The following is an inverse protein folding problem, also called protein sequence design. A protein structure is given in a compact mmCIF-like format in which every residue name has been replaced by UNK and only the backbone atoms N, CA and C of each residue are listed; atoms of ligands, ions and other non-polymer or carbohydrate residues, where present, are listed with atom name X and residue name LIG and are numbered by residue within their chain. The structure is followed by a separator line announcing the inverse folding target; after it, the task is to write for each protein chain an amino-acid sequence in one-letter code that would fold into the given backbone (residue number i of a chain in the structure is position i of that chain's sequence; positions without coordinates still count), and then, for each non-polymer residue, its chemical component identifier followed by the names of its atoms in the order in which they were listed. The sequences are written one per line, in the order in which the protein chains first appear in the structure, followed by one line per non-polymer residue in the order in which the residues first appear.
data_IF_342096244774
#
_entry.id   IF_342096244774
#
_cell.length_a   1.000
_cell.length_b   1.000
_cell.length_c   1.000
_cell.angle_alpha   90.00
_cell.angle_beta   90.00
_cell.angle_gamma   90.00
#
_symmetry.space_group_name_H-M   'P 1'
#
loop_
_entity.id
_entity.type
_entity.pdbx_description
1 polymer ?
#
# COMPACT_ATOMS: atom_id res chain seq x y z
N UNK A 1 -19.52 -0.37 2.87
CA UNK A 1 -18.00 -0.83 3.30
C UNK A 1 -17.39 0.86 3.86
N UNK A 2 -17.39 1.70 2.97
CA UNK A 2 -16.70 2.90 3.30
C UNK A 2 -16.77 3.57 4.58
N UNK A 3 -18.03 3.71 4.94
CA UNK A 3 -18.60 4.00 6.59
C UNK A 3 -18.31 2.89 7.49
N UNK A 4 -17.75 1.89 7.39
CA UNK A 4 -17.24 0.95 8.57
C UNK A 4 -15.79 1.41 8.95
N UNK A 5 -14.78 1.46 7.38
CA UNK A 5 -13.72 1.58 7.31
C UNK A 5 -13.09 3.12 8.36
N UNK A 6 -14.06 4.15 9.26
CA UNK A 6 -14.01 5.09 9.62
C UNK A 6 -14.80 5.18 10.78
N UNK A 7 -14.71 3.58 11.69
CA UNK A 7 -14.81 3.13 12.63
C UNK A 7 -13.70 3.16 13.43
N UNK A 8 -13.69 3.35 14.51
CA UNK A 8 -12.32 3.09 15.43
C UNK A 8 -12.52 1.77 16.47
N UNK A 9 -14.05 1.58 17.09
CA UNK A 9 -14.56 0.71 17.42
C UNK A 9 -15.33 -0.22 16.48
N UNK A 10 -14.93 -1.67 15.84
CA UNK A 10 -16.02 -2.50 15.18
C UNK A 10 -16.47 -3.77 16.20
N UNK A 11 -17.43 -3.91 15.98
CA UNK A 11 -18.53 -5.01 16.95
C UNK A 11 -17.57 -6.59 15.82
N UNK A 12 -17.78 -7.65 16.59
CA UNK A 12 -17.65 -8.63 15.87
C UNK A 12 -18.54 -9.29 14.41
N UNK A 13 -19.70 -8.51 14.76
CA UNK A 13 -20.49 -9.09 13.76
C UNK A 13 -20.48 -8.19 12.43
N UNK A 14 -19.65 -6.41 12.61
CA UNK A 14 -19.76 -6.06 12.02
C UNK A 14 -17.93 -6.17 11.19
N UNK A 15 -17.38 -6.90 11.39
CA UNK A 15 -16.17 -7.34 11.27
C UNK A 15 -16.10 -8.20 10.19
N UNK A 16 -17.25 -9.08 10.61
CA UNK A 16 -17.53 -10.15 9.80
C UNK A 16 -18.50 -9.64 8.44
N UNK A 17 -19.25 -8.52 8.12
CA UNK A 17 -19.66 -8.19 7.42
C UNK A 17 -18.39 -7.68 6.46
N UNK A 18 -17.70 -6.83 6.81
CA UNK A 18 -16.69 -6.26 6.45
C UNK A 18 -15.66 -7.26 5.66
N UNK A 19 -15.17 -8.18 6.28
CA UNK A 19 -14.60 -9.17 5.89
C UNK A 19 -15.43 -9.86 4.67
N UNK A 20 -16.55 -10.15 4.63
CA UNK A 20 -17.30 -10.75 3.47
C UNK A 20 -17.08 -9.84 2.25
N UNK A 21 -17.28 -7.96 2.68
CA UNK A 21 -17.32 -7.11 1.85
C UNK A 21 -15.52 -7.26 1.10
N UNK A 22 -14.84 -7.10 1.73
CA UNK A 22 -13.60 -6.85 1.35
C UNK A 22 -12.90 -8.02 0.24
N UNK A 23 -13.61 -9.22 0.92
CA UNK A 23 -13.47 -10.19 0.22
C UNK A 23 -13.88 -10.67 -1.52
N UNK A 24 -14.71 -9.48 -1.17
CA UNK A 24 -16.21 -9.65 -2.31
C UNK A 24 -15.21 -8.89 -3.29
N UNK A 25 -14.63 -7.83 -2.58
CA UNK A 25 -13.79 -6.76 -3.36
C UNK A 25 -12.43 -7.08 -4.30
N UNK A 26 -11.75 -7.48 -3.09
CA UNK A 26 -10.76 -8.19 -3.59
C UNK A 26 -10.73 -9.51 -4.59
N UNK A 27 -11.53 -10.01 -4.94
CA UNK A 27 -11.77 -10.88 -5.96
C UNK A 27 -12.60 -10.35 -6.98
N UNK A 28 -13.10 -9.09 -7.18
CA UNK A 28 -13.49 -8.45 -8.40
C UNK A 28 -12.15 -7.54 -8.77
N UNK A 29 -10.85 -7.69 -8.27
CA UNK A 29 -9.93 -6.87 -8.31
C UNK A 29 -10.25 -5.22 -8.26
N UNK A 30 -10.79 -5.24 -7.26
CA UNK A 30 -11.40 -3.79 -6.98
C UNK A 30 -10.57 -3.77 -5.83
N UNK A 31 -10.35 -2.47 -5.49
CA UNK A 31 -9.53 -1.61 -4.66
C UNK A 31 -9.71 -0.42 -4.42
N UNK A 32 -9.73 0.39 -2.94
CA UNK A 32 -9.67 1.43 -2.91
C UNK A 32 -9.06 2.01 -1.71
N UNK A 33 -8.99 3.61 -1.31
CA UNK A 33 -8.39 4.45 -0.75
C UNK A 33 -8.08 3.89 0.48
N UNK A 34 -9.65 4.07 1.12
CA UNK A 34 -10.63 3.54 2.37
C UNK A 34 -9.92 2.17 2.79
N UNK A 35 -9.69 1.81 2.14
CA UNK A 35 -9.10 0.00 2.82
C UNK A 35 -8.00 0.03 3.56
N UNK A 36 -7.08 1.26 3.48
CA UNK A 36 -6.13 1.14 4.47
C UNK A 36 -6.66 1.76 5.88
N UNK A 37 -8.05 2.08 6.03
CA UNK A 37 -8.40 2.07 7.06
C UNK A 37 -9.09 1.25 7.62
N UNK A 38 -9.47 -0.03 7.38
CA UNK A 38 -10.00 -1.14 7.83
C UNK A 38 -9.40 -1.60 9.09
N UNK A 39 -10.30 -2.57 9.83
CA UNK A 39 -9.44 -3.09 11.15
C UNK A 39 -8.28 -3.75 10.62
N UNK A 40 -7.31 -3.72 11.38
CA UNK A 40 -5.61 -4.54 11.22
C UNK A 40 -6.00 -5.95 11.15
N UNK A 41 -6.91 -6.79 11.51
CA UNK A 41 -6.85 -7.71 11.26
C UNK A 41 -7.26 -8.07 9.93
N UNK A 42 -8.35 -7.67 9.30
CA UNK A 42 -8.26 -7.45 7.80
C UNK A 42 -7.38 -7.06 6.48
N UNK A 43 -6.41 -6.06 7.21
CA UNK A 43 -5.59 -5.92 6.15
C UNK A 43 -4.18 -6.76 6.52
N UNK A 44 -4.27 -7.42 7.38
CA UNK A 44 -3.50 -8.78 7.60
C UNK A 44 -4.07 -9.74 6.76
N UNK A 45 -5.52 -10.28 7.19
CA UNK A 45 -5.75 -11.77 6.38
C UNK A 45 -5.57 -11.24 4.56
N UNK A 46 -5.49 -9.90 4.29
CA UNK A 46 -5.68 -9.97 2.85
C UNK A 46 -4.56 -9.39 2.13
N UNK A 47 -3.68 -9.05 3.00
CA UNK A 47 -2.15 -8.66 2.60
C UNK A 47 -2.25 -7.41 2.09
N UNK A 48 -3.06 -5.93 3.15
CA UNK A 48 -3.10 -4.87 2.18
C UNK A 48 -2.45 -3.82 3.49
N UNK A 49 -1.43 -4.31 4.07
CA UNK A 49 -1.17 -3.69 5.64
C UNK A 49 -0.31 -2.96 5.22
N UNK A 50 0.67 -3.48 4.00
CA UNK A 50 2.05 -2.47 3.56
C UNK A 50 1.56 -1.60 2.29
N UNK A 51 0.53 -1.65 1.87
CA UNK A 51 0.07 -1.20 0.50
C UNK A 51 -0.46 0.21 0.84
N UNK A 52 0.05 1.69 0.32
CA UNK A 52 -0.03 2.52 0.14
C UNK A 52 -0.98 2.86 -1.38
N UNK A 53 -2.26 3.51 -0.86
CA UNK A 53 -3.36 3.52 -1.90
C UNK A 53 -3.28 4.92 -2.64
N UNK A 54 -2.87 5.15 -3.84
CA UNK A 54 -3.26 6.18 -4.88
C UNK A 54 -4.30 5.85 -5.87
N UNK A 55 -5.18 6.98 -4.95
CA UNK A 55 -6.68 7.07 -5.59
C UNK A 55 -6.66 8.62 -6.35
N UNK A 56 -7.43 8.50 -7.60
CA UNK A 56 -7.87 9.38 -8.17
C UNK A 56 -9.03 9.06 -9.29
N UNK A 57 -9.68 10.29 -9.05
CA UNK A 57 -11.22 10.34 -9.60
C UNK A 57 -11.41 11.18 -10.53
N UNK A 58 -12.05 11.00 -11.91
CA UNK A 58 -12.36 11.25 -13.12
C UNK A 58 -13.75 11.23 -13.35
N UNK A 59 -13.95 11.82 -14.74
CA UNK A 59 -15.10 11.03 -15.77
C UNK A 59 -15.13 9.78 -15.73
N UNK A 60 -15.70 8.57 -15.69
CA UNK A 60 -15.88 7.60 -16.01
C UNK A 60 -15.35 7.10 -17.52
N UNK A 61 -14.58 6.00 -17.70
CA UNK A 61 -13.87 5.48 -19.04
C UNK A 61 -12.93 6.87 -19.53
N UNK A 62 -12.56 7.53 -18.53
CA UNK A 62 -11.36 8.78 -19.35
C UNK A 62 -9.99 7.75 -19.12
N UNK A 63 -9.05 8.24 -20.24
CA UNK A 63 -7.40 7.09 -19.96
C UNK A 63 -6.97 7.88 -18.95
N UNK A 64 -6.67 7.29 -17.91
CA UNK A 64 -5.43 8.21 -17.00
C UNK A 64 -4.14 7.31 -16.68
N UNK A 65 -3.48 8.81 -17.07
CA UNK A 65 -2.06 8.01 -17.11
C UNK A 65 -1.38 8.71 -15.56
N UNK A 66 -0.54 7.46 -14.47
CA UNK A 66 0.35 8.15 -13.70
C UNK A 66 1.23 7.85 -13.82
N UNK A 67 1.88 9.19 -13.82
CA UNK A 67 3.53 9.37 -13.85
C UNK A 67 4.50 9.14 -12.21
N UNK A 68 5.44 8.09 -12.18
CA UNK A 68 5.64 8.26 -10.79
C UNK A 68 7.23 8.07 -10.96
N UNK A 69 8.01 8.46 -9.77
CA UNK A 69 9.21 8.66 -9.39
C UNK A 69 9.89 8.26 -8.06
N UNK A 70 10.23 6.74 -7.97
CA UNK A 70 10.91 7.10 -6.53
C UNK A 70 12.71 7.53 -6.62
N UNK A 71 12.85 7.49 -5.41
CA UNK A 71 14.25 7.74 -5.03
C UNK A 71 15.58 7.38 -6.07
N UNK A 72 15.41 6.27 -6.13
CA UNK A 72 16.42 5.39 -7.45
C UNK A 72 16.16 5.59 -8.25
N UNK A 73 14.72 6.49 -9.05
CA UNK A 73 14.72 6.82 -10.28
C UNK A 73 14.99 8.05 -10.55
N UNK A 74 15.68 8.68 -9.77
CA UNK A 74 16.67 10.23 -9.58
C UNK A 74 15.66 11.18 -10.66
N UNK A 75 15.57 11.74 -11.54
CA UNK A 75 14.64 12.89 -12.39
C UNK A 75 13.96 12.02 -13.34
N UNK A 76 14.08 10.95 -13.26
CA UNK A 76 13.38 10.30 -14.32
C UNK A 76 11.68 9.42 -13.92
N UNK A 77 10.71 9.47 -14.91
CA UNK A 77 9.56 9.58 -14.39
C UNK A 77 9.09 8.58 -14.98
N UNK A 78 8.54 7.15 -14.02
CA UNK A 78 7.72 5.61 -14.74
C UNK A 78 6.12 5.90 -15.17
N UNK A 79 6.01 5.69 -16.26
CA UNK A 79 4.38 5.77 -16.07
C UNK A 79 3.68 4.78 -16.88
N UNK A 80 2.39 4.79 -16.27
CA UNK A 80 1.43 3.68 -16.20
C UNK A 80 0.24 4.04 -16.62
N UNK A 81 -1.03 3.70 -17.03
CA UNK A 81 -2.19 3.68 -17.52
C UNK A 81 -2.92 3.09 -16.43
N UNK A 82 -3.91 3.93 -15.48
CA UNK A 82 -4.37 3.58 -14.47
C UNK A 82 -5.53 2.61 -14.64
N UNK A 83 -5.72 1.99 -14.06
CA UNK A 83 -6.83 0.71 -14.00
C UNK A 83 -8.30 1.88 -13.79
N UNK A 84 -9.36 1.74 -14.40
CA UNK A 84 -10.80 2.83 -13.44
C UNK A 84 -11.28 0.89 -12.81
N UNK A 85 -11.27 1.31 -11.34
CA UNK A 85 -11.73 0.42 -10.55
C UNK A 85 -13.13 0.26 -10.69
N UNK A 86 -14.15 1.80 -10.76
CA UNK A 86 -15.04 1.47 -10.20
C UNK A 86 -15.98 3.48 -10.64
N UNK A 87 -16.59 3.26 -11.63
CA UNK A 87 -17.23 4.57 -12.00
C UNK A 87 -16.37 5.97 -11.88
N UNK A 88 -15.14 5.78 -12.66
CA UNK A 88 -14.71 7.05 -12.75
C UNK A 88 -13.05 7.03 -11.40
N UNK A 89 -13.23 6.10 -11.09
CA UNK A 89 -12.23 6.01 -9.75
C UNK A 89 -10.95 5.16 -10.40
N UNK A 90 -9.61 5.62 -10.21
CA UNK A 90 -8.93 5.06 -10.51
C UNK A 90 -7.76 4.75 -9.41
N UNK A 91 -7.32 3.47 -9.48
CA UNK A 91 -6.37 3.11 -8.27
C UNK A 91 -5.45 2.71 -8.41
N UNK A 92 -4.07 2.96 -8.16
CA UNK A 92 -2.82 2.44 -8.01
C UNK A 92 -2.03 1.93 -6.51
N UNK A 93 -1.63 0.85 -6.13
CA UNK A 93 -1.35 0.62 -5.00
C UNK A 93 0.23 0.42 -5.43
N UNK A 94 0.71 1.03 -4.27
CA UNK A 94 2.60 1.39 -3.97
C UNK A 94 2.79 0.36 -2.66
N UNK A 95 3.58 -0.45 -2.54
CA UNK A 95 4.79 -0.92 -1.40
C UNK A 95 5.84 0.45 -1.27
N UNK A 96 5.86 1.06 0.03
CA UNK A 96 6.54 2.71 0.14
C UNK A 96 7.11 2.31 1.44
N UNK A 97 8.28 2.22 1.71
CA UNK A 97 9.17 1.81 3.17
C UNK A 97 9.34 3.16 4.08
N UNK A 98 9.33 3.13 5.48
CA UNK A 98 9.84 4.47 6.42
C UNK A 98 10.98 5.16 5.37
N UNK A 99 10.55 6.51 5.27
CA UNK A 99 11.62 7.37 4.86
C UNK A 99 11.57 7.34 3.28
N UNK A 100 11.07 6.37 2.42
CA UNK A 100 11.19 6.63 0.83
C UNK A 100 9.62 7.65 0.58
N UNK A 101 9.93 7.99 -0.53
CA UNK A 101 9.34 8.97 -1.66
C UNK A 101 8.72 8.44 -2.49
N UNK A 102 7.29 8.64 -2.81
CA UNK A 102 7.11 8.52 -4.68
C UNK A 102 6.61 10.30 -5.00
N UNK A 103 7.88 10.97 -6.14
CA UNK A 103 6.99 12.11 -6.06
C UNK A 103 6.18 11.40 -7.65
N UNK A 104 4.54 12.09 -7.92
CA UNK A 104 3.69 11.70 -8.95
C UNK A 104 3.36 13.08 -9.47
N UNK A 105 3.34 12.65 -10.78
CA UNK A 105 1.73 13.45 -11.29
C UNK A 105 0.76 12.73 -12.04
N UNK A 106 -0.50 13.05 -12.44
CA UNK A 106 -1.23 12.66 -13.30
C UNK A 106 -1.83 13.61 -14.55
N UNK A 107 -1.90 12.73 -15.63
CA UNK A 107 -2.21 13.13 -16.86
C UNK A 107 -3.90 12.49 -17.11
N UNK A 108 -4.64 12.98 -17.62
CA UNK A 108 -5.53 12.78 -18.41
C UNK A 108 -5.50 12.74 -19.84
N UNK A 109 -5.35 11.62 -20.86
CA UNK A 109 -6.18 11.74 -22.32
C UNK A 109 -7.37 12.47 -22.70
N UNK A 110 -7.52 13.06 -23.60
CA UNK A 110 -8.38 13.72 -23.83
C UNK A 110 -8.32 14.19 -25.43
N UNK A 111 -9.11 13.45 -26.36
CA UNK A 111 -8.99 13.68 -27.52
C UNK A 111 -7.13 13.97 -28.54
N UNK A 112 -7.23 15.33 -28.09
CA UNK A 112 -6.13 15.58 -28.82
C UNK A 112 -5.51 16.75 -27.65
N UNK A 113 -5.28 16.47 -26.26
CA UNK A 113 -4.44 17.26 -25.35
C UNK A 113 -4.01 16.30 -24.54
N UNK A 114 -3.11 16.12 -23.57
CA UNK A 114 -2.84 15.70 -22.54
C UNK A 114 -2.61 16.69 -21.29
N UNK A 115 -3.37 16.72 -20.63
CA UNK A 115 -3.66 17.63 -19.39
C UNK A 115 -3.16 16.99 -17.99
N UNK A 116 -2.12 17.52 -17.15
CA UNK A 116 -1.65 17.85 -15.42
C UNK A 116 -2.80 17.82 -15.18
N UNK A 117 -3.39 16.74 -14.37
CA UNK A 117 -4.09 17.46 -13.15
C UNK A 117 -3.91 16.99 -11.74
N UNK A 118 -3.14 16.46 -11.61
CA UNK A 118 -2.62 16.49 -10.30
C UNK A 118 -1.04 16.55 -10.26
N UNK A 119 -0.38 16.87 -9.34
CA UNK A 119 0.80 16.29 -8.87
C UNK A 119 1.31 16.67 -7.05
N UNK A 120 1.63 15.41 -6.75
CA UNK A 120 2.45 15.34 -5.34
C UNK A 120 2.99 14.55 -5.07
N UNK A 121 3.05 14.20 -4.03
CA UNK A 121 4.00 13.13 -3.07
C UNK A 121 2.94 12.08 -2.42
N UNK A 122 3.87 10.95 -2.61
CA UNK A 122 2.76 9.70 -1.61
C UNK A 122 4.26 8.79 -1.09
N UNK A 123 4.05 9.15 0.47
CA UNK A 123 4.77 8.71 1.42
C UNK A 123 4.95 7.79 2.51
N UNK A 124 5.22 7.01 3.16
CA UNK A 124 5.03 6.19 4.18
C UNK A 124 4.99 6.94 5.94
N UNK A 125 3.94 7.39 6.39
CA UNK A 125 3.94 7.63 7.63
C UNK A 125 3.59 6.64 8.67
N UNK A 126 3.31 5.74 8.11
CA UNK A 126 3.07 4.51 9.19
C UNK A 126 4.00 4.21 10.16
N UNK A 127 3.77 4.70 11.62
CA UNK A 127 4.68 3.89 12.32
C UNK A 127 4.14 2.43 12.72
N UNK A 128 5.44 1.77 12.63
CA UNK A 128 5.12 0.12 12.79
C UNK A 128 4.32 0.12 13.90
N UNK A 129 3.07 -0.71 13.78
CA UNK A 129 2.66 -1.68 15.21
C UNK A 129 3.25 -2.35 16.09
N UNK A 130 3.13 -2.04 17.38
CA UNK A 130 3.80 -2.99 18.39
C UNK A 130 3.61 -4.42 17.76
N UNK A 131 2.46 -5.06 17.47
CA UNK A 131 2.68 -6.77 17.36
C UNK A 131 2.56 -6.97 15.98
N UNK A 132 3.34 -6.39 14.71
CA UNK A 132 3.41 -6.64 13.38
C UNK A 132 4.34 -7.28 13.57
N UNK A 133 4.90 -8.37 13.26
CA UNK A 133 6.22 -9.30 12.68
C UNK A 133 6.21 -9.43 11.60
N UNK A 134 5.74 -8.61 10.90
CA UNK A 134 5.82 -8.98 9.54
C UNK A 134 7.18 -9.15 8.51
N UNK A 135 7.08 -9.31 7.33
CA UNK A 135 8.82 -9.04 6.75
C UNK A 135 8.84 -7.52 6.65
N UNK A 136 7.60 -6.53 5.98
CA UNK A 136 7.59 -5.21 5.51
C UNK A 136 8.19 -4.35 7.31
N UNK A 137 7.00 -4.99 7.72
CA UNK A 137 7.12 -4.21 9.46
C UNK A 137 8.31 -4.36 10.17
N UNK A 138 9.29 -5.45 9.97
CA UNK A 138 10.71 -5.72 10.30
C UNK A 138 11.74 -5.04 9.63
N UNK A 139 11.37 -4.33 8.47
CA UNK A 139 12.22 -3.70 7.86
C UNK A 139 12.31 -2.22 7.47
N UNK A 140 10.95 -1.41 8.33
CA UNK A 140 10.38 -0.32 8.47
C UNK A 140 11.53 -0.26 9.56
N UNK A 141 11.49 -1.15 10.89
CA UNK A 141 11.84 -0.71 12.19
C UNK A 141 13.44 -0.92 12.04
N UNK A 142 14.17 -1.88 11.33
CA UNK A 142 15.38 -1.72 10.89
C UNK A 142 15.66 -0.26 10.56
N UNK A 143 15.18 0.22 9.55
CA UNK A 143 15.49 1.48 9.11
C UNK A 143 15.49 2.35 9.84
N UNK A 144 14.44 2.36 11.12
CA UNK A 144 14.03 3.65 12.07
C UNK A 144 15.12 3.53 12.89
N UNK A 145 15.75 2.39 13.55
CA UNK A 145 16.65 1.30 14.59
C UNK A 145 18.04 2.33 13.88
N UNK A 146 18.29 2.28 12.18
CA UNK A 146 19.58 2.31 11.96
C UNK A 146 19.62 3.64 12.25
N UNK A 147 18.59 4.81 11.36
CA UNK A 147 18.66 6.10 11.66
C UNK A 147 18.17 6.50 12.73
N UNK A 148 18.34 5.99 14.21
CA UNK A 148 18.06 6.01 15.55
C UNK A 148 19.51 5.38 16.42
N UNK A 149 20.47 5.01 15.56
CA UNK A 149 21.44 4.60 16.01
C UNK A 149 21.14 3.18 17.07
N UNK A 150 19.88 2.92 17.51
CA UNK A 150 19.33 1.69 18.45
C UNK A 150 20.14 0.51 17.60
N UNK A 151 21.45 0.09 17.95
CA UNK A 151 21.75 -1.05 17.85
C UNK A 151 21.47 -2.30 17.84
N UNK A 152 20.78 -2.32 19.36
CA UNK A 152 19.92 -3.05 19.76
C UNK A 152 18.63 -3.84 19.36
N UNK A 153 17.84 -2.65 18.96
CA UNK A 153 16.81 -2.98 17.91
C UNK A 153 17.05 -3.69 16.90
N UNK A 154 17.90 -3.09 15.93
CA UNK A 154 18.37 -3.19 14.89
C UNK A 154 18.70 -4.79 14.66
N UNK A 155 19.92 -5.04 15.44
CA UNK A 155 20.30 -6.61 15.87
C UNK A 155 19.08 -7.32 16.01
N UNK A 156 18.30 -7.22 16.72
CA UNK A 156 17.05 -8.18 17.05
C UNK A 156 16.53 -8.17 15.94
N UNK A 157 15.89 -7.51 15.24
CA UNK A 157 15.35 -7.30 13.75
C UNK A 157 15.76 -7.74 12.93
N UNK A 158 17.13 -7.67 12.83
CA UNK A 158 17.82 -8.90 11.74
C UNK A 158 17.89 -10.06 11.77
N UNK A 159 18.04 -10.67 13.19
CA UNK A 159 17.79 -11.78 13.53
C UNK A 159 16.84 -12.53 13.21
N UNK A 160 15.63 -12.23 13.33
CA UNK A 160 14.22 -12.15 12.99
C UNK A 160 14.16 -12.59 11.79
N UNK A 161 14.41 -11.49 11.34
CA UNK A 161 14.02 -11.72 9.08
C UNK A 161 14.75 -12.73 9.03
N UNK A 162 16.13 -12.94 9.49
CA UNK A 162 16.96 -14.29 8.85
C UNK A 162 16.25 -15.92 9.67
N UNK A 163 15.78 -15.55 10.51
CA UNK A 163 14.60 -16.84 10.79
C UNK A 163 13.89 -16.80 10.63
N UNK A 164 13.16 -15.74 9.55
CA UNK A 164 11.95 -16.08 8.96
C UNK A 164 12.39 -16.42 7.83
N UNK A 165 12.94 -15.77 6.77
CA UNK A 165 14.42 -16.13 5.28
C UNK A 165 14.43 -17.75 5.64
N UNK A 166 15.06 -18.75 6.38
CA UNK A 166 15.66 -20.06 6.75
C UNK A 166 14.27 -20.80 6.60
N UNK A 167 13.09 -20.09 7.57
CA UNK A 167 12.21 -21.12 7.11
C UNK A 167 11.20 -21.21 6.27
N UNK A 168 11.07 -19.83 5.53
CA UNK A 168 10.76 -19.86 4.25
C UNK A 168 11.11 -20.79 3.18
N UNK A 169 12.39 -21.11 3.10
CA UNK A 169 13.51 -21.80 2.02
C UNK A 169 13.43 -23.22 2.56
N UNK A 170 13.39 -23.22 3.53
CA UNK A 170 13.01 -25.11 4.12
C UNK A 170 11.58 -25.58 4.01
N UNK A 171 10.37 -24.55 3.74
CA UNK A 171 8.80 -24.90 3.78
C UNK A 171 8.78 -24.99 2.37
N UNK A 172 9.38 -24.02 1.56
CA UNK A 172 8.43 -23.62 0.42
C UNK A 172 10.46 -23.73 -0.42
N UNK A 173 10.32 -25.26 -1.02
CA UNK A 173 11.33 -25.62 -1.58
C UNK A 173 10.76 -25.80 -3.20
N UNK A 174 11.31 -24.89 -4.43
CA UNK A 174 10.86 -25.05 -5.33
C UNK A 174 11.03 -26.44 -6.42
N UNK A 175 9.87 -26.92 -6.49
CA UNK A 175 9.68 -28.27 -7.27
C UNK A 175 10.20 -28.38 -8.78
#
# INVERSE_FOLDING_TARGET
MKHFAEKTDITQAELEIEDTLLKYYIYNNMYFDFFARLDYRLLEKYFIYDKAFLQYESTPGTHVVLHYSRDEDGEEFNSEDMVEMYDGIYVKTFVIFFGELIRYYITEEHDNSIEVKESNRLTCNNIPGDNDHSRYNLINEMIISDTLSDETTLKSNIDEYKRLDAATKQLFKLI
#
